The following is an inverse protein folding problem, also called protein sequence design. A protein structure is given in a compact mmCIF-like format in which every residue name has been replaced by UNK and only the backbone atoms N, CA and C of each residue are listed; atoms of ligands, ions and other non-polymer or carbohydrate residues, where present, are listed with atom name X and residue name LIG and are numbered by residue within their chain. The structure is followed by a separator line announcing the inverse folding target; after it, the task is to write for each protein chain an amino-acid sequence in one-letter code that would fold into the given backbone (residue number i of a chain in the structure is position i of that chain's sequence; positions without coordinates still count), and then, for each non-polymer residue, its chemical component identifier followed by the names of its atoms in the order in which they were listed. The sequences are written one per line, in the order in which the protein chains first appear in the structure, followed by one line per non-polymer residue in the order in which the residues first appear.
data_IF_399562435970
#
_entry.id   IF_399562435970
#
_cell.length_a   1.000
_cell.length_b   1.000
_cell.length_c   1.000
_cell.angle_alpha   90.00
_cell.angle_beta   90.00
_cell.angle_gamma   90.00
#
_symmetry.space_group_name_H-M   'P 1'
#
loop_
_entity.id
_entity.type
_entity.pdbx_description
1 polymer ?
#
# COMPACT_ATOMS: atom_id res chain seq x y z
N UNK A 1 0.07 -9.20 19.27
CA UNK A 1 -0.47 -8.51 18.16
C UNK A 1 0.20 -8.28 16.46
N UNK A 2 1.79 -8.27 16.73
CA UNK A 2 2.88 -8.84 15.51
C UNK A 2 1.84 -10.06 14.50
N UNK A 3 1.61 -11.23 15.43
CA UNK A 3 1.55 -12.61 15.37
C UNK A 3 0.05 -12.65 14.61
N UNK A 4 -1.10 -11.68 15.29
CA UNK A 4 -2.19 -11.65 14.33
C UNK A 4 -2.24 -10.71 12.92
N UNK A 5 -1.22 -9.64 13.03
CA UNK A 5 -0.92 -9.32 11.87
C UNK A 5 -0.43 -10.29 10.52
N UNK A 6 0.77 -10.98 10.93
CA UNK A 6 1.50 -11.99 10.17
C UNK A 6 0.48 -13.08 9.32
N UNK A 7 -0.10 -13.38 10.34
CA UNK A 7 -1.68 -14.27 10.31
C UNK A 7 -2.32 -13.90 8.84
N UNK A 8 -3.34 -12.33 9.31
CA UNK A 8 -3.81 -11.83 8.45
C UNK A 8 -2.99 -11.65 7.01
N UNK A 9 -2.25 -11.41 7.01
CA UNK A 9 -1.08 -10.89 6.06
C UNK A 9 -0.61 -12.58 4.92
N UNK A 10 -0.64 -13.12 5.55
CA UNK A 10 -0.46 -14.45 5.09
C UNK A 10 -1.79 -15.56 4.22
N UNK A 11 -2.93 -14.20 3.97
CA UNK A 11 -4.27 -14.80 3.98
C UNK A 11 -4.92 -13.95 2.61
N UNK A 12 -4.08 -12.69 2.76
CA UNK A 12 -3.79 -11.65 1.47
C UNK A 12 -2.97 -12.26 0.24
N UNK A 13 -3.54 -12.04 -1.12
CA UNK A 13 -2.80 -11.95 -2.28
C UNK A 13 -2.20 -11.38 -2.53
N UNK A 14 -2.28 -10.06 -2.36
CA UNK A 14 -1.80 -8.72 -2.95
C UNK A 14 -2.18 -7.56 -2.25
N UNK A 15 -0.98 -6.92 -1.32
CA UNK A 15 -1.05 -5.76 -0.70
C UNK A 15 -1.10 -4.39 -1.88
N UNK A 16 -1.53 -3.30 -1.93
CA UNK A 16 -1.62 -2.39 -3.12
C UNK A 16 -1.70 -0.73 -2.41
N UNK A 17 -0.55 0.07 -2.70
CA UNK A 17 -0.68 1.41 -2.03
C UNK A 17 -0.06 2.21 -3.12
N UNK A 18 -0.76 3.38 -2.88
CA UNK A 18 -0.32 4.50 -3.55
C UNK A 18 0.01 5.27 -2.93
N UNK A 19 1.41 5.36 -3.38
CA UNK A 19 2.40 6.32 -3.36
C UNK A 19 2.08 7.63 -3.34
N UNK A 20 1.91 8.22 -2.75
CA UNK A 20 2.54 9.65 -2.13
C UNK A 20 3.81 10.35 -3.01
N UNK A 21 3.53 11.39 -4.08
CA UNK A 21 4.58 11.82 -4.94
C UNK A 21 4.30 12.67 -5.55
N UNK A 22 5.55 13.68 -5.44
CA UNK A 22 5.29 15.42 -6.13
C UNK A 22 4.73 15.28 -7.67
N UNK A 23 5.13 14.39 -8.48
CA UNK A 23 4.68 14.39 -9.77
C UNK A 23 2.95 13.81 -9.91
N UNK A 24 2.70 13.28 -9.16
CA UNK A 24 0.84 12.31 -9.14
C UNK A 24 0.36 13.13 -7.88
N UNK A 25 0.61 13.87 -7.69
CA UNK A 25 -0.58 14.06 -6.32
C UNK A 25 -2.23 13.60 -6.47
N UNK A 26 -2.70 12.38 -5.35
CA UNK A 26 -3.73 12.31 -5.71
C UNK A 26 -4.73 13.62 -4.71
N UNK A 27 -5.93 13.91 -5.36
CA UNK A 27 -6.56 15.16 -4.74
C UNK A 27 -7.26 15.13 -3.47
N UNK A 28 -7.26 15.64 -2.99
CA UNK A 28 -7.73 15.60 -1.55
C UNK A 28 -9.36 15.97 -1.09
N UNK A 29 -10.14 15.32 -1.12
CA UNK A 29 -11.33 15.46 -0.90
C UNK A 29 -11.74 15.37 1.03
N UNK A 30 -12.03 16.61 1.60
CA UNK A 30 -12.68 16.88 2.63
C UNK A 30 -13.94 16.10 2.87
N UNK A 31 -13.62 15.13 3.46
CA UNK A 31 -15.20 13.87 3.46
C UNK A 31 -15.72 14.17 4.69
N UNK A 32 -15.04 14.89 5.73
CA UNK A 32 -15.10 14.25 7.36
C UNK A 32 -14.76 13.22 8.00
N UNK A 33 -14.21 12.52 7.11
CA UNK A 33 -13.71 11.16 7.69
C UNK A 33 -12.14 11.27 7.45
N UNK A 34 -11.52 11.73 6.83
CA UNK A 34 -9.74 11.41 6.71
C UNK A 34 -9.49 13.13 6.80
N UNK A 35 -8.17 12.81 7.75
CA UNK A 35 -7.99 13.44 7.71
C UNK A 35 -7.05 14.81 6.39
N UNK A 36 -7.32 16.36 6.00
CA UNK A 36 -7.12 16.65 4.54
C UNK A 36 -5.65 17.30 4.97
N UNK A 37 -5.15 17.03 6.57
CA UNK A 37 -3.92 17.61 6.96
C UNK A 37 -2.55 16.81 5.68
N UNK A 38 -1.71 17.71 4.81
CA UNK A 38 -0.51 17.29 4.82
C UNK A 38 0.36 16.60 5.19
N UNK A 39 1.04 17.31 6.53
CA UNK A 39 1.66 16.65 7.17
C UNK A 39 1.21 15.49 7.84
N UNK A 40 0.45 15.03 7.98
CA UNK A 40 -0.29 13.71 8.65
C UNK A 40 -0.26 12.52 7.63
N UNK A 41 -0.18 12.99 6.21
CA UNK A 41 -0.33 12.07 5.14
C UNK A 41 1.16 11.60 5.01
N UNK A 42 1.81 12.79 4.73
CA UNK A 42 3.35 12.30 4.81
C UNK A 42 3.53 11.46 5.68
N UNK A 43 3.08 11.06 6.92
CA UNK A 43 3.77 10.82 8.48
C UNK A 43 3.36 9.61 8.20
N UNK A 44 1.78 9.21 7.68
CA UNK A 44 1.64 8.08 7.02
C UNK A 44 2.42 7.22 6.43
N UNK A 45 2.50 7.51 5.26
CA UNK A 45 3.00 7.32 3.94
C UNK A 45 4.42 6.76 4.01
N UNK A 46 5.16 7.82 5.16
CA UNK A 46 6.83 7.34 5.83
C UNK A 46 6.74 6.17 6.53
N UNK A 47 5.76 6.05 7.19
CA UNK A 47 5.45 4.90 7.99
C UNK A 47 5.05 3.27 7.15
N UNK A 48 4.04 3.57 6.36
CA UNK A 48 3.73 2.48 5.32
C UNK A 48 5.38 2.20 4.96
N UNK A 49 5.98 3.05 4.06
CA UNK A 49 7.10 2.65 3.82
C UNK A 49 7.86 1.95 4.37
N UNK A 50 8.43 2.22 6.01
CA UNK A 50 9.35 1.74 6.66
C UNK A 50 8.75 0.35 7.06
N UNK A 51 7.29 -0.08 7.10
CA UNK A 51 6.90 -1.22 7.65
C UNK A 51 6.86 -2.12 6.34
N UNK A 52 6.63 -1.51 5.39
CA UNK A 52 6.71 -2.90 4.02
C UNK A 52 7.43 -2.94 3.16
N UNK A 53 8.30 -1.67 3.03
CA UNK A 53 9.71 -1.61 2.35
C UNK A 53 10.99 -2.04 2.71
N UNK A 54 11.10 -1.19 4.36
CA UNK A 54 12.16 -1.38 5.03
C UNK A 54 11.79 -2.50 5.47
N UNK A 55 10.90 -3.29 6.17
CA UNK A 55 11.04 -4.37 6.53
C UNK A 55 10.74 -4.21 8.09
N UNK A 56 10.57 -3.12 8.27
CA UNK A 56 10.06 -2.51 9.86
C UNK A 56 9.23 -3.45 10.69
N UNK A 57 9.20 -4.15 11.62
CA UNK A 57 8.71 -4.84 12.42
C UNK A 57 8.93 -6.51 12.00
N UNK A 58 9.19 -6.28 10.91
CA UNK A 58 9.17 -7.86 10.01
C UNK A 58 7.69 -8.54 10.19
N UNK A 59 6.93 -7.60 9.31
CA UNK A 59 5.31 -7.73 9.92
C UNK A 59 5.14 -9.12 8.66
N UNK A 60 5.43 -9.19 7.69
CA UNK A 60 5.74 -9.40 6.41
C UNK A 60 5.65 -10.98 6.88
N UNK A 61 4.71 -11.98 6.19
CA UNK A 61 5.18 -13.62 6.54
C UNK A 61 5.99 -14.46 5.64
N UNK A 62 6.86 -15.26 6.17
CA UNK A 62 7.84 -15.73 5.52
C UNK A 62 7.53 -17.03 4.31
N UNK A 63 6.49 -17.63 4.63
CA UNK A 63 5.21 -18.33 3.64
C UNK A 63 4.02 -17.62 3.33
N UNK A 64 3.08 -17.81 2.20
CA UNK A 64 2.44 -16.79 1.41
C UNK A 64 2.30 -15.21 1.65
N UNK A 65 3.69 -15.03 1.19
CA UNK A 65 3.49 -13.24 1.45
C UNK A 65 2.29 -12.72 0.43
N UNK A 66 2.33 -12.09 0.53
CA UNK A 66 1.16 -11.01 -0.35
C UNK A 66 2.17 -10.22 -1.50
N UNK A 67 1.57 -10.51 -2.32
CA UNK A 67 2.54 -9.16 -3.68
C UNK A 67 2.53 -8.42 -2.99
N UNK A 68 3.40 -7.65 -2.60
CA UNK A 68 3.09 -5.89 -1.98
C UNK A 68 3.64 -5.24 -4.22
N UNK A 69 2.65 -4.15 -4.28
CA UNK A 69 3.02 -3.10 -5.16
C UNK A 69 3.18 -1.60 -4.45
N UNK A 70 3.65 -1.08 -4.90
CA UNK A 70 3.33 0.62 -5.10
C UNK A 70 2.36 0.91 -6.83
N UNK A 71 1.67 1.50 -6.47
CA UNK A 71 0.96 2.38 -7.92
C UNK A 71 1.43 3.79 -7.59
N UNK A 72 1.99 4.26 -8.93
CA UNK A 72 2.72 5.38 -9.48
C UNK A 72 2.13 5.84 -10.58
N UNK A 73 2.29 7.15 -10.72
CA UNK A 73 1.82 7.56 -12.91
C UNK A 73 0.59 8.23 -12.57
N UNK A 74 -0.24 8.11 -13.92
CA UNK A 74 -1.49 8.73 -13.99
C UNK A 74 -2.36 7.98 -13.38
N UNK A 75 -3.84 8.29 -13.92
CA UNK A 75 -5.14 7.25 -13.45
C UNK A 75 -4.57 5.68 -14.14
N UNK A 76 -4.81 6.38 -15.50
CA UNK A 76 -4.92 5.10 -15.95
C UNK A 76 -3.98 4.20 -15.91
N UNK A 77 -2.36 4.63 -15.95
CA UNK A 77 -1.32 3.53 -15.73
C UNK A 77 -1.27 2.86 -13.70
N UNK A 78 -2.00 4.11 -13.03
CA UNK A 78 -2.18 3.68 -12.28
C UNK A 78 -3.26 1.88 -11.88
N UNK A 79 -4.41 1.85 -12.85
CA UNK A 79 -5.33 1.10 -12.87
C UNK A 79 -4.95 0.00 -13.80
N UNK A 80 -3.84 0.13 -14.65
CA UNK A 80 -3.51 -1.05 -15.54
C UNK A 80 -2.22 -1.65 -14.69
N UNK A 81 -1.68 -0.97 -13.94
CA UNK A 81 -0.54 -1.68 -13.17
C UNK A 81 -1.55 -2.66 -11.81
N UNK A 82 -2.69 -1.80 -11.34
CA UNK A 82 -3.45 -2.79 -10.72
C UNK A 82 -3.88 -3.69 -11.22
N UNK A 83 -4.63 -4.26 -12.40
CA UNK A 83 -5.52 -4.98 -12.62
C UNK A 83 -4.13 -6.26 -13.20
N UNK A 84 -3.40 -5.50 -13.67
CA UNK A 84 -1.36 -6.40 -14.12
C UNK A 84 -1.97 -7.56 -13.02
N UNK A 85 -1.50 -6.78 -11.68
CA UNK A 85 -1.13 -7.08 -10.16
C UNK A 85 -2.27 -8.23 -10.04
N UNK A 86 -3.24 -8.07 -10.36
CA UNK A 86 -4.42 -8.76 -9.88
C UNK A 86 -4.27 -10.35 -10.54
N UNK A 87 -4.36 -9.70 -11.55
CA UNK A 87 -4.18 -10.94 -12.64
C UNK A 87 -2.95 -12.01 -12.38
N UNK A 88 -1.66 -11.11 -11.60
CA UNK A 88 -0.62 -12.40 -11.60
C UNK A 88 -0.95 -13.33 -10.27
N UNK A 89 -1.46 -12.74 -9.17
CA UNK A 89 -2.58 -13.52 -8.42
C UNK A 89 -3.17 -14.79 -8.57
N UNK A 90 -4.03 -14.68 -9.61
CA UNK A 90 -4.29 -16.01 -10.24
C UNK A 90 -3.88 -17.11 -10.56
N UNK A 91 -4.12 -18.22 -10.01
CA UNK A 91 -3.41 -19.65 -10.62
C UNK A 91 -3.01 -19.63 -12.03
#
# INVERSE_FOLDING_TARGET
MLTRVRETLQRLDLVVFVTMTDRWPVDMEDDGIRPVDLPYRAEVDAIFKQIYRDERFSVMPDKRRPKLIGLWGSREQRLDRLQQAAASCLP
#
